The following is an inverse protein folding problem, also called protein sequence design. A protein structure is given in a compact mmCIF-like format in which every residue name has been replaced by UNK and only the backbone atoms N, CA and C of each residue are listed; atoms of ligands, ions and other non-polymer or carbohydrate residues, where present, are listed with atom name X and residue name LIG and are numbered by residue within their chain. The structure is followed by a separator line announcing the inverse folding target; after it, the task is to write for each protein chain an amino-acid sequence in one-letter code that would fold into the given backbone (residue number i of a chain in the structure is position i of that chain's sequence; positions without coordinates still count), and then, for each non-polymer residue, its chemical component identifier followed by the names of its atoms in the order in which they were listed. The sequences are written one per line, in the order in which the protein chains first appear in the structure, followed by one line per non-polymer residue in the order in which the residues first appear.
data_IF_276879365657
#
_entry.id   IF_276879365657
#
_cell.length_a   1.000
_cell.length_b   1.000
_cell.length_c   1.000
_cell.angle_alpha   90.00
_cell.angle_beta   90.00
_cell.angle_gamma   90.00
#
_symmetry.space_group_name_H-M   'P 1'
#
loop_
_entity.id
_entity.type
_entity.pdbx_description
1 polymer ?
#
# COMPACT_ATOMS: atom_id res chain seq x y z
N UNK A 1 7.16 -18.02 -49.92
CA UNK A 1 6.26 -19.10 -49.12
C UNK A 1 6.87 -20.09 -48.61
N UNK A 2 7.59 -19.73 -47.73
CA UNK A 2 8.60 -20.38 -46.56
C UNK A 2 7.84 -21.54 -46.06
N UNK A 3 8.45 -23.26 -46.21
CA UNK A 3 8.26 -24.02 -45.69
C UNK A 3 8.17 -24.79 -44.20
N UNK A 4 6.71 -24.76 -43.41
CA UNK A 4 6.92 -24.70 -42.03
C UNK A 4 7.02 -26.10 -41.34
N UNK A 5 7.29 -27.64 -42.66
CA UNK A 5 7.32 -28.51 -42.31
C UNK A 5 8.51 -29.39 -41.14
N UNK A 6 9.32 -28.33 -40.90
CA UNK A 6 10.55 -28.93 -39.76
C UNK A 6 10.92 -28.27 -38.28
N UNK A 7 9.50 -27.44 -38.31
CA UNK A 7 9.94 -26.77 -36.73
C UNK A 7 9.92 -27.92 -35.62
N UNK A 8 10.92 -28.37 -35.07
CA UNK A 8 10.88 -28.90 -33.60
C UNK A 8 10.33 -28.28 -32.47
N UNK A 9 8.58 -28.28 -32.26
CA UNK A 9 8.19 -27.96 -31.00
C UNK A 9 9.07 -28.56 -29.50
N UNK A 10 9.59 -29.32 -29.50
CA UNK A 10 10.36 -29.81 -28.07
C UNK A 10 11.23 -28.84 -27.17
N UNK A 11 11.82 -28.28 -28.18
CA UNK A 11 12.85 -26.86 -27.31
C UNK A 11 12.08 -25.83 -26.87
N UNK A 12 10.64 -25.67 -26.93
CA UNK A 12 9.91 -24.15 -26.52
C UNK A 12 9.71 -24.81 -24.43
N UNK A 13 9.93 -26.04 -24.08
CA UNK A 13 9.43 -26.20 -22.92
C UNK A 13 11.27 -26.27 -22.59
N UNK A 14 11.74 -25.38 -21.90
CA UNK A 14 12.55 -25.52 -20.68
C UNK A 14 13.59 -24.01 -21.25
N UNK A 15 12.86 -22.92 -21.43
CA UNK A 15 13.58 -21.69 -20.72
C UNK A 15 12.90 -20.45 -20.16
N UNK A 16 12.84 -20.31 -18.89
CA UNK A 16 12.41 -19.68 -17.88
C UNK A 16 13.19 -18.15 -18.38
N UNK A 17 12.84 -17.59 -19.21
CA UNK A 17 13.57 -16.32 -19.73
C UNK A 17 12.56 -15.42 -19.04
N UNK A 18 12.64 -15.54 -17.60
CA UNK A 18 12.10 -14.25 -16.98
C UNK A 18 13.33 -13.02 -17.30
N UNK A 19 13.30 -12.33 -17.60
CA UNK A 19 13.68 -10.97 -18.05
C UNK A 19 14.77 -10.59 -17.28
N UNK A 20 15.91 -10.79 -17.32
CA UNK A 20 16.85 -10.61 -16.20
C UNK A 20 17.52 -8.92 -15.93
N UNK A 21 17.02 -8.01 -16.99
CA UNK A 21 16.94 -6.90 -16.69
C UNK A 21 16.50 -6.12 -15.69
N UNK A 22 15.52 -6.77 -15.15
CA UNK A 22 14.76 -5.94 -14.37
C UNK A 22 14.98 -6.43 -12.52
N UNK A 23 15.67 -7.73 -12.76
CA UNK A 23 16.25 -8.03 -11.67
C UNK A 23 17.50 -7.50 -11.07
N UNK A 24 18.16 -7.12 -11.76
CA UNK A 24 19.33 -6.03 -11.54
C UNK A 24 19.67 -4.61 -11.68
N UNK A 25 18.40 -3.89 -12.03
CA UNK A 25 17.81 -2.76 -11.70
C UNK A 25 17.15 -2.60 -9.93
N UNK A 26 16.94 -3.63 -9.78
CA UNK A 26 16.86 -3.01 -8.21
C UNK A 26 17.33 -3.59 -7.30
N UNK A 27 18.85 -4.36 -7.19
CA UNK A 27 19.68 -4.38 -6.16
C UNK A 27 20.43 -3.00 -5.60
N UNK A 28 21.01 -1.90 -6.27
CA UNK A 28 21.61 -1.12 -6.49
C UNK A 28 20.99 0.17 -5.83
N UNK A 29 19.24 -0.19 -6.12
CA UNK A 29 18.74 1.14 -5.02
C UNK A 29 18.50 0.42 -3.93
N UNK A 30 18.93 -0.82 -3.63
CA UNK A 30 18.48 -1.74 -2.00
C UNK A 30 20.09 -1.34 -1.34
N UNK A 31 21.26 -0.77 -1.44
CA UNK A 31 22.64 -0.55 -1.61
C UNK A 31 22.83 0.79 -1.66
N UNK A 32 22.06 1.86 -1.49
CA UNK A 32 22.46 3.41 -1.79
C UNK A 32 22.50 4.33 -0.77
N UNK A 33 23.99 4.84 -0.15
CA UNK A 33 24.19 5.33 1.16
C UNK A 33 24.69 4.46 1.85
N UNK A 34 25.13 4.77 2.63
CA UNK A 34 25.69 3.92 4.19
C UNK A 34 24.97 4.11 5.70
N UNK A 35 24.36 2.56 5.70
CA UNK A 35 23.93 2.79 7.35
C UNK A 35 24.81 3.32 8.62
N UNK A 36 24.04 3.92 9.48
CA UNK A 36 25.08 3.85 10.94
C UNK A 36 24.10 3.94 11.84
N UNK A 37 24.39 3.37 12.25
CA UNK A 37 23.74 2.32 13.87
C UNK A 37 23.68 3.26 14.74
N UNK A 38 24.99 3.74 15.07
CA UNK A 38 25.29 4.26 16.33
C UNK A 38 24.09 5.79 16.50
N UNK A 39 23.74 6.11 15.40
CA UNK A 39 23.10 7.52 15.52
C UNK A 39 21.98 7.60 15.65
N UNK A 40 21.06 8.35 16.55
CA UNK A 40 20.28 8.20 17.02
C UNK A 40 18.82 8.67 16.36
N UNK A 41 17.43 8.12 16.21
CA UNK A 41 16.49 8.29 14.92
C UNK A 41 16.09 9.69 15.29
N UNK A 42 15.79 10.81 14.32
CA UNK A 42 15.33 11.74 14.41
C UNK A 42 13.98 12.42 14.77
N UNK A 43 13.83 13.23 15.30
CA UNK A 43 11.93 13.72 15.61
C UNK A 43 11.77 14.32 14.37
N UNK A 44 12.33 14.16 13.16
CA UNK A 44 11.70 15.19 12.32
C UNK A 44 11.27 14.04 11.35
N UNK A 45 9.66 14.07 10.90
CA UNK A 45 8.87 13.30 10.08
C UNK A 45 9.89 13.98 8.46
N UNK A 46 9.40 12.38 7.66
CA UNK A 46 9.71 12.58 5.79
C UNK A 46 8.65 13.18 5.57
N UNK A 47 8.97 14.25 4.31
CA UNK A 47 7.90 15.04 3.97
C UNK A 47 7.36 14.21 2.69
N UNK A 48 7.50 12.86 2.35
CA UNK A 48 6.72 11.77 1.65
C UNK A 48 6.03 11.07 2.39
N UNK A 49 6.76 10.59 3.51
CA UNK A 49 5.79 8.94 4.10
C UNK A 49 5.78 9.69 5.50
N UNK A 50 6.03 10.57 5.88
CA UNK A 50 5.71 11.03 7.12
C UNK A 50 6.23 9.87 8.52
N UNK A 51 7.24 8.99 8.01
CA UNK A 51 8.01 8.41 8.88
C UNK A 51 8.98 8.80 9.50
N UNK A 52 9.58 8.92 10.75
CA UNK A 52 10.98 9.62 11.23
C UNK A 52 11.93 9.20 10.52
N UNK A 53 12.71 10.20 10.21
CA UNK A 53 14.11 10.27 9.73
C UNK A 53 14.98 9.60 10.68
N UNK A 54 15.80 8.54 9.73
CA UNK A 54 16.83 7.86 11.01
C UNK A 54 17.61 7.50 9.64
N UNK A 55 19.35 7.19 10.06
CA UNK A 55 20.23 6.38 9.24
C UNK A 55 20.48 4.74 9.54
N UNK A 56 19.88 4.13 10.51
CA UNK A 56 20.00 3.06 10.86
C UNK A 56 19.71 1.84 10.37
N UNK A 57 18.46 1.87 9.67
CA UNK A 57 18.58 0.72 8.74
C UNK A 57 17.80 1.09 7.34
N UNK A 58 18.24 0.72 6.14
CA UNK A 58 17.53 1.21 4.84
C UNK A 58 16.21 -0.11 4.81
N UNK A 59 16.00 -1.02 5.71
CA UNK A 59 14.63 -1.91 5.36
C UNK A 59 13.76 -0.96 6.77
N UNK A 60 13.87 -0.07 6.72
CA UNK A 60 13.02 0.25 7.71
C UNK A 60 12.49 2.14 7.24
N UNK A 61 11.61 2.38 7.10
CA UNK A 61 11.04 3.72 6.95
C UNK A 61 11.23 4.66 7.73
N UNK A 62 11.55 5.77 6.54
CA UNK A 62 12.50 6.70 6.78
C UNK A 62 13.52 6.65 6.97
N UNK A 63 14.59 5.83 6.72
CA UNK A 63 15.95 5.60 6.45
C UNK A 63 16.57 6.89 5.03
N UNK A 64 17.21 7.03 5.79
CA UNK A 64 18.18 8.47 4.94
C UNK A 64 19.50 7.75 4.67
N UNK A 65 20.70 8.14 4.06
CA UNK A 65 21.79 7.83 3.90
C UNK A 65 22.67 8.87 5.49
N UNK A 66 23.72 7.87 5.81
CA UNK A 66 24.19 8.66 6.83
C UNK A 66 25.05 9.64 6.55
N UNK A 67 25.22 10.14 4.99
CA UNK A 67 26.54 10.88 4.66
C UNK A 67 25.21 12.47 4.32
N UNK A 68 23.81 11.85 4.25
CA UNK A 68 22.71 13.02 4.28
C UNK A 68 22.30 13.20 5.28
N UNK A 69 22.25 12.49 6.49
CA UNK A 69 21.61 12.93 7.72
C UNK A 69 22.52 13.96 8.62
N UNK A 70 23.93 13.12 8.55
CA UNK A 70 24.69 13.93 9.62
C UNK A 70 25.22 15.06 9.59
N UNK A 71 24.98 15.80 8.30
CA UNK A 71 25.72 16.55 8.63
C UNK A 71 24.49 17.87 7.80
N UNK A 72 23.20 17.59 8.64
CA UNK A 72 21.87 18.37 8.04
C UNK A 72 21.37 19.22 9.67
N UNK A 73 21.13 20.37 9.71
CA UNK A 73 20.82 21.04 10.60
C UNK A 73 18.68 20.83 10.54
N UNK A 74 18.39 20.61 11.68
CA UNK A 74 16.20 19.97 11.62
C UNK A 74 15.57 20.70 10.44
N UNK A 75 16.00 21.82 10.30
CA UNK A 75 15.19 23.15 9.54
C UNK A 75 15.36 22.34 8.46
N UNK A 76 16.59 21.73 8.20
CA UNK A 76 16.80 21.03 6.64
C UNK A 76 16.05 19.89 6.48
N UNK A 77 16.48 18.78 7.61
CA UNK A 77 15.56 17.59 7.33
C UNK A 77 13.89 17.78 6.98
N UNK A 78 13.36 18.76 7.53
CA UNK A 78 12.04 18.83 7.43
C UNK A 78 11.75 18.99 5.92
N UNK A 79 12.70 19.22 5.10
CA UNK A 79 12.44 19.33 3.57
C UNK A 79 12.60 18.03 2.58
N UNK A 80 13.51 17.06 3.32
CA UNK A 80 13.85 15.92 3.05
C UNK A 80 13.00 14.72 2.83
N UNK A 81 13.45 13.75 1.93
CA UNK A 81 12.54 12.63 1.88
C UNK A 81 13.29 11.30 2.03
N UNK A 82 13.14 10.49 2.63
CA UNK A 82 13.70 9.28 2.58
C UNK A 82 13.95 8.60 1.51
N UNK A 83 14.83 7.38 1.79
CA UNK A 83 15.22 6.65 0.00
C UNK A 83 14.06 6.19 0.01
N UNK A 84 12.77 5.54 0.03
CA UNK A 84 11.83 4.92 -0.35
C UNK A 84 11.08 6.30 -1.15
N UNK A 85 10.98 7.35 -0.39
CA UNK A 85 10.56 8.19 -0.88
C UNK A 85 10.51 8.94 -2.58
N UNK A 86 12.13 9.39 -2.08
CA UNK A 86 12.92 9.47 -3.46
C UNK A 86 12.66 8.74 -4.81
N UNK A 87 13.17 7.58 -4.25
CA UNK A 87 13.04 6.46 -5.56
C UNK A 87 11.77 6.12 -6.33
N UNK A 88 10.82 6.34 -5.52
CA UNK A 88 9.20 6.10 -5.50
C UNK A 88 8.80 7.79 -6.29
N UNK A 89 9.41 8.62 -6.33
CA UNK A 89 9.23 9.83 -7.06
C UNK A 89 9.61 10.03 -8.26
N UNK A 90 11.41 9.46 -7.85
CA UNK A 90 12.56 10.42 -9.01
C UNK A 90 12.27 9.03 -10.13
N UNK A 91 12.48 7.92 -9.26
CA UNK A 91 12.85 6.89 -9.79
C UNK A 91 11.16 5.54 -10.38
N UNK A 92 10.45 6.00 -10.10
CA UNK A 92 8.81 5.25 -10.24
C UNK A 92 9.36 3.27 -9.21
N UNK A 93 10.28 3.87 -8.36
CA UNK A 93 10.54 2.49 -8.02
C UNK A 93 10.01 2.14 -6.39
N UNK A 94 9.62 1.03 -6.27
CA UNK A 94 8.99 1.00 -5.33
C UNK A 94 10.01 0.14 -4.39
N UNK A 95 10.51 0.62 -3.25
CA UNK A 95 11.27 -0.17 -2.44
C UNK A 95 9.95 -0.90 -1.26
N UNK A 96 10.98 -1.76 -0.86
CA UNK A 96 10.16 -3.20 -0.07
C UNK A 96 10.41 -2.75 1.37
N UNK A 97 10.13 -2.05 2.09
CA UNK A 97 10.66 -1.74 3.60
C UNK A 97 9.16 -2.75 4.77
N UNK A 98 9.85 -3.05 5.55
CA UNK A 98 9.44 -4.40 6.62
C UNK A 98 8.50 -3.50 7.88
N UNK A 99 7.54 -3.57 8.01
CA UNK A 99 7.19 -2.71 9.03
C UNK A 99 6.06 -4.36 9.72
N UNK A 100 6.65 -4.08 11.63
CA UNK A 100 6.41 -5.08 11.84
C UNK A 100 4.56 -5.18 12.07
N UNK A 101 4.22 -6.32 12.18
CA UNK A 101 2.48 -6.24 11.90
C UNK A 101 2.23 -5.62 13.37
N UNK A 102 2.79 -5.67 14.37
CA UNK A 102 2.46 -5.41 16.20
C UNK A 102 2.35 -3.74 16.07
N UNK A 103 3.65 -3.12 15.18
CA UNK A 103 3.52 -1.87 15.22
C UNK A 103 2.00 -1.15 14.47
N UNK A 104 1.38 -1.78 13.34
CA UNK A 104 0.09 -1.40 12.56
C UNK A 104 -0.71 -1.82 13.75
N UNK A 105 -0.62 -2.50 14.70
CA UNK A 105 -1.87 -2.78 15.65
C UNK A 105 -1.68 -2.24 16.75
N UNK A 106 -0.78 -1.27 17.33
CA UNK A 106 -0.54 -0.09 18.37
C UNK A 106 -1.32 0.91 17.50
N UNK A 107 -0.43 1.39 16.67
CA UNK A 107 -1.57 2.34 15.84
C UNK A 107 -2.68 1.95 15.80
N UNK A 108 -4.20 1.74 15.24
CA UNK A 108 -4.90 1.53 15.41
C UNK A 108 -5.76 1.34 16.54
N UNK A 109 -4.83 0.81 17.52
CA UNK A 109 -5.60 0.36 18.91
C UNK A 109 -5.85 1.74 19.40
N UNK A 110 -5.40 3.02 19.11
CA UNK A 110 -5.26 4.52 19.76
C UNK A 110 -6.71 4.91 18.79
N UNK A 111 -7.38 4.32 18.02
CA UNK A 111 -8.70 4.50 17.71
C UNK A 111 -9.85 4.20 18.06
N UNK A 112 -9.29 3.03 19.16
CA UNK A 112 -11.01 2.36 19.94
C UNK A 112 -11.00 3.37 21.20
N UNK A 113 -10.28 4.58 21.38
CA UNK A 113 -10.56 5.02 22.65
C UNK A 113 -10.12 6.68 22.25
N UNK A 114 -10.29 6.95 20.72
CA UNK A 114 -11.24 8.31 20.24
C UNK A 114 -12.46 8.54 19.74
N UNK A 115 -13.29 8.94 20.29
CA UNK A 115 -14.74 8.98 19.45
C UNK A 115 -14.46 9.94 18.21
N UNK A 116 -14.25 8.81 17.49
CA UNK A 116 -13.93 9.20 15.58
C UNK A 116 -15.13 8.37 14.82
N UNK A 117 -15.46 8.87 13.47
CA UNK A 117 -15.49 7.81 12.28
C UNK A 117 -14.70 7.38 11.67
N UNK A 118 -14.86 6.12 11.31
CA UNK A 118 -13.81 5.24 10.82
C UNK A 118 -14.14 5.26 9.17
N UNK A 119 -13.13 5.78 8.39
CA UNK A 119 -13.85 5.63 6.74
C UNK A 119 -12.79 4.45 6.33
N UNK A 120 -13.26 3.25 6.09
CA UNK A 120 -13.09 2.20 5.21
C UNK A 120 -13.01 2.14 4.17
N UNK A 121 -11.64 2.25 3.42
CA UNK A 121 -11.44 2.17 2.07
C UNK A 121 -11.47 0.96 1.23
N UNK A 122 -11.82 0.53 0.49
CA UNK A 122 -12.08 -0.53 -0.16
C UNK A 122 -11.71 -0.53 -1.68
N UNK A 123 -10.59 -1.50 -1.99
CA UNK A 123 -10.32 -1.81 -3.65
C UNK A 123 -11.62 -2.24 -4.06
N UNK A 124 -12.44 -1.94 -5.13
CA UNK A 124 -13.23 -3.18 -6.16
C UNK A 124 -12.09 -4.07 -6.63
N UNK A 125 -11.50 -3.61 -7.25
CA UNK A 125 -10.44 -4.78 -8.02
C UNK A 125 -10.09 -5.96 -7.18
N UNK A 126 -9.52 -5.31 -6.15
CA UNK A 126 -9.22 -6.20 -5.50
C UNK A 126 -9.19 -6.88 -4.14
N UNK A 127 -10.58 -6.68 -3.95
CA UNK A 127 -11.57 -7.26 -3.39
C UNK A 127 -12.07 -8.94 -3.17
N UNK A 128 -11.92 -9.49 -1.78
CA UNK A 128 -11.97 -8.63 -0.69
C UNK A 128 -10.88 -8.87 0.06
N UNK A 129 -9.87 -9.20 -0.90
CA UNK A 129 -8.12 -9.53 0.30
C UNK A 129 -7.89 -7.80 0.55
N UNK A 130 -8.34 -6.79 0.00
CA UNK A 130 -8.47 -5.50 0.83
C UNK A 130 -8.86 -5.07 1.82
N UNK A 131 -9.37 -6.05 2.63
CA UNK A 131 -10.28 -6.10 4.03
C UNK A 131 -9.30 -6.94 5.20
N UNK A 132 -8.77 -6.39 6.08
CA UNK A 132 -7.95 -7.08 7.00
C UNK A 132 -8.80 -7.80 7.76
N UNK A 133 -8.93 -9.05 7.89
CA UNK A 133 -9.97 -9.87 9.34
C UNK A 133 -9.80 -9.12 10.58
N UNK A 134 -8.98 -9.17 11.14
CA UNK A 134 -8.80 -8.09 12.71
C UNK A 134 -8.75 -7.07 12.64
N UNK A 135 -9.58 -6.04 12.07
CA UNK A 135 -10.01 -4.83 12.11
C UNK A 135 -10.74 -4.48 13.19
N UNK A 136 -11.41 -5.15 13.21
CA UNK A 136 -12.92 -5.13 14.42
C UNK A 136 -12.49 -5.28 15.51
N UNK A 137 -11.86 -6.12 15.88
CA UNK A 137 -11.00 -6.91 17.03
C UNK A 137 -10.12 -5.55 17.91
N UNK A 138 -9.56 -4.65 16.91
CA UNK A 138 -8.56 -3.57 16.97
C UNK A 138 -9.72 -2.11 17.18
N UNK A 139 -10.67 -1.53 16.40
CA UNK A 139 -11.33 -0.92 16.18
C UNK A 139 -12.65 -0.65 17.52
N UNK A 140 -13.05 -2.38 17.53
CA UNK A 140 -14.47 -2.42 18.69
C UNK A 140 -15.33 -2.49 17.56
N UNK A 141 -16.41 -2.83 18.14
CA UNK A 141 -17.75 -2.96 17.24
C UNK A 141 -18.55 -1.24 17.57
N UNK A 142 -18.51 -0.28 18.44
CA UNK A 142 -19.60 0.37 18.74
C UNK A 142 -19.24 1.77 17.63
N UNK A 143 -17.57 2.00 16.90
CA UNK A 143 -17.06 2.52 16.66
C UNK A 143 -18.22 3.03 14.71
N UNK A 144 -18.84 3.81 14.48
CA UNK A 144 -19.42 3.92 13.38
C UNK A 144 -18.85 3.76 11.84
N UNK A 145 -19.03 3.05 11.01
CA UNK A 145 -18.12 2.45 10.02
C UNK A 145 -18.51 2.89 8.66
N UNK A 146 -18.10 4.06 7.76
CA UNK A 146 -18.39 4.06 6.18
C UNK A 146 -17.28 3.64 5.70
N UNK A 147 -17.93 2.59 4.85
CA UNK A 147 -17.41 2.05 3.88
C UNK A 147 -17.09 2.49 2.26
N UNK A 148 -15.98 2.73 1.96
CA UNK A 148 -15.88 3.66 0.57
C UNK A 148 -15.47 2.44 -0.53
N UNK A 149 -16.14 2.27 -1.06
CA UNK A 149 -15.17 1.00 -2.36
C UNK A 149 -14.77 1.66 -3.55
N UNK A 150 -13.59 2.04 -3.62
CA UNK A 150 -13.14 2.82 -4.80
C UNK A 150 -12.56 1.75 -6.22
N UNK A 151 -12.45 2.64 -6.87
CA UNK A 151 -12.45 2.22 -8.32
C UNK A 151 -13.29 1.54 -9.29
N UNK A 152 -14.75 2.29 -9.12
CA UNK A 152 -15.73 1.70 -9.76
C UNK A 152 -15.71 1.71 -11.06
N UNK A 153 -14.22 2.59 -12.13
CA UNK A 153 -14.85 3.10 -13.25
C UNK A 153 -14.07 1.52 -13.78
N UNK A 154 -13.31 0.83 -13.02
CA UNK A 154 -12.67 0.06 -14.05
C UNK A 154 -13.64 -1.50 -13.23
N UNK A 155 -14.85 -1.47 -13.17
CA UNK A 155 -15.38 -2.89 -13.77
C UNK A 155 -17.14 -2.29 -15.22
N UNK A 156 -16.96 -3.43 -15.31
CA UNK A 156 -17.52 -3.56 -16.29
C UNK A 156 -19.08 -3.33 -16.26
N UNK A 157 -19.53 -2.23 -17.35
CA UNK A 157 -21.28 -1.70 -17.34
C UNK A 157 -21.44 -2.60 -18.06
N UNK A 158 -21.94 -4.05 -17.31
CA UNK A 158 -22.91 -4.71 -17.93
C UNK A 158 -24.48 -4.81 -18.07
N UNK A 159 -24.65 -4.23 -17.46
CA UNK A 159 -26.27 -4.33 -17.58
C UNK A 159 -26.30 -2.84 -16.29
N UNK A 160 -27.72 -2.63 -16.83
CA UNK A 160 -28.84 -1.38 -16.10
C UNK A 160 -28.91 -2.26 -14.90
N UNK A 161 -28.33 -1.42 -13.71
CA UNK A 161 -28.13 -1.65 -12.21
C UNK A 161 -26.60 -2.17 -11.86
N UNK A 162 -26.07 -2.53 -12.78
CA UNK A 162 -24.66 -3.14 -12.05
C UNK A 162 -24.10 -2.32 -10.92
N UNK A 163 -24.18 -1.04 -10.75
CA UNK A 163 -23.27 -0.69 -9.57
C UNK A 163 -24.56 -0.88 -8.18
N UNK A 164 -25.61 -1.41 -8.61
CA UNK A 164 -26.85 -1.64 -7.38
C UNK A 164 -25.93 -3.50 -7.08
N UNK A 165 -25.86 -4.00 -7.64
CA UNK A 165 -25.21 -5.08 -8.47
C UNK A 165 -23.62 -5.38 -7.15
N UNK A 166 -23.30 -4.49 -7.31
CA UNK A 166 -21.77 -4.62 -7.01
C UNK A 166 -21.97 -3.60 -5.58
N UNK A 167 -22.21 -3.40 -4.88
CA UNK A 167 -22.94 -2.37 -3.58
C UNK A 167 -23.65 -4.10 -2.72
N UNK A 168 -24.35 -4.29 -3.87
CA UNK A 168 -25.09 -5.54 -2.54
C UNK A 168 -23.95 -7.07 -2.82
N UNK A 169 -23.19 -7.12 -3.30
CA UNK A 169 -21.76 -7.98 -3.20
C UNK A 169 -20.98 -7.64 -2.53
N UNK A 170 -20.55 -6.40 -2.60
CA UNK A 170 -19.70 -5.66 -1.41
C UNK A 170 -20.72 -5.99 0.13
N UNK A 171 -21.88 -5.46 -0.21
CA UNK A 171 -22.61 -5.83 1.68
C UNK A 171 -22.31 -7.73 1.73
N UNK A 172 -22.74 -8.45 1.15
CA UNK A 172 -22.43 -9.96 1.01
C UNK A 172 -21.54 -10.24 1.54
N UNK A 173 -20.11 -9.97 1.29
CA UNK A 173 -19.01 -10.41 1.37
C UNK A 173 -18.86 -9.91 2.93
N UNK A 174 -19.02 -8.30 3.41
CA UNK A 174 -18.73 -7.48 4.54
C UNK A 174 -19.72 -8.23 5.59
N UNK A 175 -21.11 -9.06 5.31
CA UNK A 175 -21.75 -9.94 6.04
C UNK A 175 -21.34 -10.76 6.55
N UNK A 176 -19.84 -11.36 5.88
CA UNK A 176 -19.69 -12.70 5.85
C UNK A 176 -18.06 -12.62 6.58
N UNK A 177 -17.76 -11.66 6.56
CA UNK A 177 -16.24 -11.29 7.46
C UNK A 177 -17.31 -11.07 9.20
N UNK A 178 -16.07 -10.52 9.82
CA UNK A 178 -16.47 -9.93 11.52
C UNK A 178 -16.70 -8.51 11.03
N UNK A 179 -16.60 -7.88 9.83
CA UNK A 179 -17.04 -6.69 9.59
C UNK A 179 -18.56 -6.37 9.86
N UNK A 180 -19.86 -7.21 9.49
CA UNK A 180 -20.52 -7.25 9.55
C UNK A 180 -21.38 -7.17 11.20
N UNK A 181 -20.47 -7.42 12.06
CA UNK A 181 -20.81 -7.37 13.60
C UNK A 181 -20.47 -6.09 13.79
N UNK A 182 -19.62 -5.11 12.78
CA UNK A 182 -19.53 -3.08 13.23
C UNK A 182 -21.15 -2.80 13.08
N UNK A 183 -21.05 -1.72 13.58
CA UNK A 183 -21.74 -0.42 13.40
C UNK A 183 -21.52 0.02 12.32
N UNK A 184 -21.93 -0.51 10.39
CA UNK A 184 -22.06 0.33 9.57
C UNK A 184 -22.86 0.74 9.48
N UNK A 185 -22.47 2.09 9.12
CA UNK A 185 -23.54 3.28 8.63
C UNK A 185 -23.94 4.06 7.44
N UNK A 186 -22.42 3.69 6.22
CA UNK A 186 -22.97 3.75 5.20
C UNK A 186 -22.02 3.09 4.29
N UNK A 187 -22.54 2.81 2.83
CA UNK A 187 -21.81 2.42 1.69
C UNK A 187 -21.73 3.26 0.45
N UNK A 188 -20.47 3.88 0.26
CA UNK A 188 -20.37 4.32 -0.82
C UNK A 188 -19.57 3.42 -2.00
N UNK A 189 -19.72 3.98 -3.03
CA UNK A 189 -19.32 3.57 -4.47
C UNK A 189 -18.15 4.55 -5.43
N UNK A 190 -17.48 4.65 -5.23
CA UNK A 190 -16.53 6.14 -5.62
C UNK A 190 -15.60 5.78 -6.44
N UNK A 191 -15.15 6.64 -7.64
CA UNK A 191 -13.99 6.48 -8.45
C UNK A 191 -13.45 7.93 -7.67
N UNK A 192 -12.10 8.08 -7.34
CA UNK A 192 -11.23 8.94 -6.75
C UNK A 192 -10.58 9.54 -8.03
N UNK A 193 -10.68 8.53 -9.64
CA UNK A 193 -9.77 9.19 -10.50
C UNK A 193 -11.12 9.90 -11.32
N UNK A 194 -12.41 9.98 -11.52
CA UNK A 194 -13.48 10.10 -12.31
C UNK A 194 -13.84 11.23 -11.35
N UNK A 195 -14.06 11.23 -9.70
CA UNK A 195 -14.72 12.07 -9.13
C UNK A 195 -15.88 11.87 -8.95
N UNK A 196 -16.41 10.77 -9.33
CA UNK A 196 -17.74 9.73 -9.24
C UNK A 196 -18.24 9.38 -7.99
N UNK A 197 -19.03 9.85 -7.51
CA UNK A 197 -19.40 9.35 -5.83
C UNK A 197 -19.10 9.99 -4.99
N UNK A 198 -17.97 11.28 -5.09
CA UNK A 198 -17.26 12.04 -4.15
C UNK A 198 -17.85 13.29 -3.96
#
# INVERSE_FOLDING_TARGET
MTNYEHFDDTKLASTDEQSDDEVVENEWCKHYGTPDSTVAVSQVPCGGCGALLHCNDPAIPGYLPSELFKDREIEELKSMECQRCHFLQEYNIALDVTVQPEEYEKLLKSIRHVKSLVLLMVDLVDFPCSIWPGIIDIIGTDRPIFIVANKVDLLPGDSIGYLKRIKESVLSEINKTKLGEANIKYVALISAKTGFGV
#
